data_IF_108533865128
#
_entry.id   IF_108533865128
#
_cell.length_a   1.000
_cell.length_b   1.000
_cell.length_c   1.000
_cell.angle_alpha   90.00
_cell.angle_beta   90.00
_cell.angle_gamma   90.00
#
_symmetry.space_group_name_H-M   'P 1'
#
loop_
_entity.id
_entity.type
_entity.pdbx_description
1 polymer ?
#
# COMPACT_ATOMS: atom_id res chain seq x y z
N UNK A 1 -8.93 -0.01 16.71
CA UNK A 1 -8.43 0.18 17.95
C UNK A 1 -7.21 -0.24 18.42
N UNK A 2 -5.58 -0.12 18.23
CA UNK A 2 -5.46 -0.21 18.30
C UNK A 2 -4.93 0.26 19.99
N UNK A 3 -4.66 -0.94 20.48
CA UNK A 3 -4.69 -0.56 22.04
C UNK A 3 -2.72 -0.34 22.42
N UNK A 4 -2.88 0.50 22.98
CA UNK A 4 -1.53 1.20 23.59
C UNK A 4 -0.28 -0.03 23.72
N UNK A 5 0.86 0.07 23.05
CA UNK A 5 2.40 -0.64 22.97
C UNK A 5 2.97 0.05 21.52
N UNK A 6 2.86 1.04 21.11
CA UNK A 6 3.75 2.03 20.17
C UNK A 6 5.01 1.84 20.97
N UNK A 7 6.18 1.14 20.46
CA UNK A 7 7.21 1.37 20.77
C UNK A 7 7.85 2.89 20.79
N UNK A 8 7.82 4.11 21.37
CA UNK A 8 8.32 5.20 21.18
C UNK A 8 9.81 5.14 20.47
N UNK A 9 9.82 5.05 19.26
CA UNK A 9 11.29 4.69 18.31
C UNK A 9 11.11 4.78 17.07
N UNK A 10 12.09 5.17 15.95
CA UNK A 10 12.43 5.06 14.62
C UNK A 10 10.89 4.48 13.94
N UNK A 11 10.49 3.48 14.30
CA UNK A 11 9.05 2.76 14.31
C UNK A 11 7.80 3.87 14.39
N UNK A 12 7.62 4.37 15.23
CA UNK A 12 6.65 5.27 15.60
C UNK A 12 6.47 6.57 14.64
N UNK A 13 8.08 6.92 14.57
CA UNK A 13 8.37 8.51 13.57
C UNK A 13 7.99 7.69 12.33
N UNK A 14 8.24 6.68 11.64
CA UNK A 14 7.78 6.73 10.20
C UNK A 14 6.25 5.72 10.27
N UNK A 15 5.69 5.77 11.35
CA UNK A 15 4.46 5.55 11.81
C UNK A 15 3.17 6.71 11.35
N UNK A 16 4.13 7.63 12.07
CA UNK A 16 3.69 8.97 12.14
C UNK A 16 3.49 9.41 10.62
N UNK A 17 4.44 9.51 9.78
CA UNK A 17 4.55 9.65 8.69
C UNK A 17 3.77 9.16 7.76
N UNK A 18 2.99 7.87 8.11
CA UNK A 18 1.91 7.41 7.37
C UNK A 18 0.72 8.42 6.76
N UNK A 19 0.62 9.54 7.14
CA UNK A 19 -0.33 10.26 6.90
C UNK A 19 -0.10 11.70 5.54
N UNK A 20 0.93 12.67 6.38
CA UNK A 20 1.21 13.84 5.96
C UNK A 20 2.36 13.58 4.51
N UNK A 21 1.12 14.23 3.55
CA UNK A 21 1.81 14.39 2.13
C UNK A 21 1.25 13.53 1.42
N UNK A 22 0.61 12.41 1.42
CA UNK A 22 0.08 11.75 0.63
C UNK A 22 -1.36 12.40 0.22
N UNK A 23 -1.11 12.04 -1.14
CA UNK A 23 -2.57 12.46 -1.90
C UNK A 23 -3.57 11.27 -2.78
N UNK A 24 -2.50 10.40 -2.82
CA UNK A 24 -3.29 9.46 -3.47
C UNK A 24 -2.90 7.88 -2.74
N UNK A 25 -3.28 6.86 -2.92
CA UNK A 25 -3.08 5.54 -2.36
C UNK A 25 -3.43 4.30 -4.05
N UNK A 26 -2.43 3.39 -4.16
CA UNK A 26 -2.65 2.42 -5.15
C UNK A 26 -2.85 1.14 -3.91
N UNK A 27 -3.32 0.09 -4.29
CA UNK A 27 -3.53 -0.90 -3.60
C UNK A 27 -3.92 -2.00 -4.64
N UNK A 28 -4.03 -3.45 -4.16
CA UNK A 28 -4.11 -4.43 -5.01
C UNK A 28 -5.08 -5.36 -4.54
N UNK A 29 -6.28 -5.41 -5.09
CA UNK A 29 -7.42 -6.01 -4.90
C UNK A 29 -7.92 -6.87 -3.88
N UNK A 30 -6.45 -7.49 -2.85
CA UNK A 30 -6.80 -9.00 -2.17
C UNK A 30 -6.31 -7.92 -0.69
N UNK A 31 -6.04 -6.99 -0.79
CA UNK A 31 -5.85 -5.67 0.51
C UNK A 31 -7.24 -5.17 0.75
N UNK A 32 -7.72 -4.53 -0.35
CA UNK A 32 -9.13 -4.23 -0.46
C UNK A 32 -9.93 -5.50 0.33
N UNK A 33 -10.47 -6.41 0.08
CA UNK A 33 -11.70 -7.54 0.27
C UNK A 33 -10.75 -8.79 0.31
N UNK A 34 -11.78 -9.41 0.90
CA UNK A 34 -11.23 -11.20 0.91
C UNK A 34 -11.44 -12.16 -0.51
N UNK A 35 -12.71 -11.70 -1.59
CA UNK A 35 -12.79 -12.05 -2.42
C UNK A 35 -12.07 -12.37 -3.92
N UNK A 36 -12.39 -13.60 -4.38
CA UNK A 36 -11.07 -13.92 -5.30
C UNK A 36 -12.06 -14.33 -6.36
N UNK A 37 -11.54 -14.23 -7.85
CA UNK A 37 -12.85 -14.04 -9.04
C UNK A 37 -13.81 -12.93 -9.17
N UNK A 38 -14.38 -12.99 -9.89
CA UNK A 38 -15.32 -11.90 -10.03
C UNK A 38 -15.95 -11.68 -9.04
N UNK A 39 -16.81 -10.41 -8.72
CA UNK A 39 -17.70 -9.67 -7.77
C UNK A 39 -18.77 -10.74 -7.85
N UNK A 40 -18.99 -11.34 -6.66
CA UNK A 40 -20.62 -11.96 -6.25
C UNK A 40 -21.52 -10.70 -6.37
N UNK A 41 -21.01 -10.24 -5.49
CA UNK A 41 -22.28 -8.22 -5.43
C UNK A 41 -21.36 -7.65 -5.10
N UNK A 42 -21.77 -6.07 -5.20
CA UNK A 42 -20.77 -4.74 -4.97
C UNK A 42 -21.17 -4.49 -3.08
N UNK A 43 -21.69 -5.03 -2.49
CA UNK A 43 -21.97 -5.01 -0.97
C UNK A 43 -20.98 -4.99 0.03
N UNK A 44 -19.24 -5.86 -0.22
CA UNK A 44 -18.44 -5.23 0.52
C UNK A 44 -17.86 -3.94 0.10
N UNK A 45 -17.38 -3.09 0.81
CA UNK A 45 -16.97 -1.95 0.86
C UNK A 45 -15.40 -1.63 1.61
N UNK A 46 -15.01 -2.71 2.19
CA UNK A 46 -13.21 -2.49 2.53
C UNK A 46 -13.64 -3.31 3.90
N UNK A 47 -12.50 -3.15 4.44
CA UNK A 47 -11.80 -3.71 5.98
C UNK A 47 -12.28 -2.24 7.36
N UNK A 48 -12.79 -1.57 6.51
CA UNK A 48 -12.29 -0.18 7.56
C UNK A 48 -13.59 0.83 8.04
N UNK A 49 -14.70 -0.29 7.81
CA UNK A 49 -16.05 0.49 8.07
C UNK A 49 -16.22 1.90 7.07
N UNK A 50 -17.29 2.48 7.43
CA UNK A 50 -17.82 3.45 6.57
C UNK A 50 -16.79 4.73 6.84
N UNK A 51 -15.80 4.48 7.89
CA UNK A 51 -14.53 5.89 7.58
C UNK A 51 -13.36 5.19 7.22
N UNK A 52 -12.98 4.89 6.16
CA UNK A 52 -11.61 4.33 6.03
C UNK A 52 -10.61 5.51 6.64
N UNK A 53 -9.28 5.16 6.64
CA UNK A 53 -8.51 5.95 7.33
C UNK A 53 -7.28 6.61 6.25
N UNK A 54 -7.86 6.20 4.86
CA UNK A 54 -6.98 6.96 3.92
C UNK A 54 -7.03 8.25 3.24
N UNK A 55 -8.72 8.80 3.66
CA UNK A 55 -8.97 10.48 3.73
C UNK A 55 -8.42 10.45 1.71
N UNK A 56 -8.23 9.93 0.96
CA UNK A 56 -7.96 10.74 -0.64
C UNK A 56 -8.77 9.50 -1.44
N UNK A 57 -8.09 9.94 -2.56
CA UNK A 57 -8.83 8.93 -3.91
C UNK A 57 -7.76 7.73 -3.75
N UNK A 58 -8.13 6.44 -3.79
CA UNK A 58 -7.71 5.15 -3.86
C UNK A 58 -7.71 4.31 -4.68
N UNK A 59 -6.66 4.11 -5.85
CA UNK A 59 -6.67 3.19 -6.98
C UNK A 59 -6.76 1.82 -6.55
N UNK A 60 -7.79 0.70 -7.01
CA UNK A 60 -7.44 -0.66 -6.21
C UNK A 60 -7.39 -1.56 -7.66
N UNK A 61 -6.12 -2.01 -7.88
CA UNK A 61 -6.06 -2.79 -9.04
C UNK A 61 -6.83 -4.14 -8.77
N UNK A 62 -7.36 -4.43 -10.02
CA UNK A 62 -8.21 -5.46 -10.35
C UNK A 62 -8.57 -5.75 -11.97
N UNK A 63 -8.59 -7.24 -11.94
CA UNK A 63 -9.22 -7.22 -13.51
C UNK A 63 -10.74 -7.36 -13.50
N UNK A 64 -11.16 -7.23 -12.26
CA UNK A 64 -12.59 -7.35 -12.32
C UNK A 64 -13.14 -5.55 -11.83
N UNK A 65 -13.03 -4.70 -13.16
CA UNK A 65 -13.60 -3.37 -12.50
C UNK A 65 -15.02 -3.11 -11.73
N UNK A 66 -15.47 -2.53 -10.86
CA UNK A 66 -16.24 -2.21 -10.50
C UNK A 66 -16.95 -0.54 -10.11
N UNK A 67 -17.74 -0.21 -10.22
CA UNK A 67 -18.71 1.06 -10.23
C UNK A 67 -17.37 1.78 -8.93
N UNK A 68 -17.13 3.35 -9.03
CA UNK A 68 -16.62 3.85 -7.69
C UNK A 68 -17.10 3.59 -6.40
N UNK A 69 -16.84 3.38 -5.06
CA UNK A 69 -17.20 3.67 -4.13
C UNK A 69 -16.48 4.75 -3.24
N UNK A 70 -17.73 5.46 -2.88
CA UNK A 70 -17.17 6.61 -1.90
C UNK A 70 -18.01 6.12 -0.29
N UNK A 71 -16.47 7.07 -0.03
CA UNK A 71 -16.74 6.80 1.72
C UNK A 71 -17.05 7.70 2.67
N UNK A 72 -17.33 7.82 3.66
CA UNK A 72 -16.59 9.00 4.95
C UNK A 72 -15.54 9.41 4.73
N UNK A 73 -15.37 10.55 5.35
CA UNK A 73 -13.93 11.22 5.41
C UNK A 73 -12.92 11.48 3.96
N UNK A 74 -14.03 11.68 2.62
CA UNK A 74 -13.55 11.69 2.02
C UNK A 74 -12.58 10.41 0.79
N UNK A 75 -12.63 9.73 1.64
CA UNK A 75 -12.07 8.49 1.09
C UNK A 75 -13.10 8.23 -0.44
N UNK A 76 -12.40 7.31 -1.36
CA UNK A 76 -13.15 6.80 -2.72
C UNK A 76 -12.39 6.24 -3.27
N UNK A 77 -12.86 4.60 -3.52
CA UNK A 77 -11.91 4.21 -4.04
C UNK A 77 -12.11 3.79 -5.58
N UNK A 78 -11.16 3.12 -6.65
CA UNK A 78 -11.50 3.53 -7.65
C UNK A 78 -10.58 2.50 -7.93
N UNK A 79 -11.68 1.39 -8.75
CA UNK A 79 -11.20 0.12 -9.18
C UNK A 79 -11.06 -0.35 -10.77
N UNK A 80 -9.93 -0.20 -10.73
CA UNK A 80 -9.08 -0.07 -12.39
C UNK A 80 -8.64 -1.46 -12.44
N UNK A 81 -8.47 -1.80 -14.34
CA UNK A 81 -7.32 -2.98 -14.64
C UNK A 81 -6.77 -1.73 -15.44
N UNK A 82 -5.62 -1.93 -15.00
CA UNK A 82 -4.04 -1.22 -15.11
C UNK A 82 -3.05 -1.42 -14.71
N UNK A 83 -2.26 -1.02 -15.96
CA UNK A 83 -1.17 -1.27 -15.79
C UNK A 83 0.10 -0.58 -14.83
N UNK A 84 0.98 -0.88 -14.09
CA UNK A 84 1.72 -0.29 -13.06
C UNK A 84 1.56 1.33 -13.23
N UNK A 85 2.20 1.55 -14.76
CA UNK A 85 2.60 2.79 -14.87
C UNK A 85 1.04 3.79 -14.77
N UNK A 86 0.17 3.49 -16.07
CA UNK A 86 -0.69 3.90 -15.76
C UNK A 86 -1.96 3.72 -14.89
N UNK A 87 -2.08 2.87 -13.89
CA UNK A 87 -1.99 3.56 -12.50
C UNK A 87 -1.33 4.83 -11.74
N UNK A 88 -0.18 4.67 -11.35
CA UNK A 88 0.56 5.37 -11.00
C UNK A 88 0.20 7.08 -11.46
N UNK A 89 0.17 7.06 -13.54
CA UNK A 89 -0.22 8.88 -13.54
C UNK A 89 -1.51 8.99 -13.28
N UNK A 90 -2.98 7.81 -13.54
CA UNK A 90 -4.04 8.29 -12.80
C UNK A 90 -4.19 8.86 -10.99
N UNK A 91 -3.05 8.18 -10.34
CA UNK A 91 -2.85 8.26 -8.88
C UNK A 91 -2.31 9.35 -8.77
N UNK A 92 -0.79 10.08 -9.78
CA UNK A 92 -0.15 10.90 -9.81
C UNK A 92 -1.23 12.96 -9.95
N UNK A 93 -2.21 12.23 -11.21
CA UNK A 93 -2.72 13.32 -11.51
C UNK A 93 -4.28 13.72 -9.96
N UNK A 94 -4.53 12.50 -9.58
CA UNK A 94 -5.50 12.64 -8.37
C UNK A 94 -4.77 13.28 -7.23
N UNK A 95 -3.46 13.02 -7.13
CA UNK A 95 -2.71 13.44 -5.37
C UNK A 95 -2.55 14.86 -5.92
N UNK A 96 -2.72 15.44 -6.70
CA UNK A 96 -2.56 17.60 -6.94
C UNK A 96 -1.41 17.84 -6.29
N UNK A 97 0.03 16.76 -6.65
CA UNK A 97 0.87 17.58 -7.14
C UNK A 97 1.91 16.79 -5.32
N UNK A 98 0.69 15.94 -4.16
CA UNK A 98 1.74 15.36 -3.21
C UNK A 98 1.88 14.29 -3.66
N UNK A 99 2.40 13.46 -3.23
CA UNK A 99 2.63 11.84 -3.10
C UNK A 99 1.45 11.03 -3.09
N UNK A 100 2.31 9.89 -3.72
CA UNK A 100 1.18 8.29 -4.43
C UNK A 100 2.00 7.67 -3.34
N UNK A 101 1.38 6.44 -2.43
CA UNK A 101 1.51 5.42 -1.80
C UNK A 101 1.52 4.27 -2.79
N UNK A 102 2.29 3.35 -2.59
CA UNK A 102 2.20 2.15 -3.06
C UNK A 102 1.41 1.16 -1.99
N UNK A 103 0.11 1.28 -1.30
CA UNK A 103 -0.66 0.53 -0.11
C UNK A 103 -0.14 -1.15 -0.32
N UNK A 104 0.37 -1.77 -1.16
CA UNK A 104 0.19 -3.21 -1.23
C UNK A 104 -0.91 -3.77 -1.40
N UNK A 105 -1.22 -5.33 -1.61
CA UNK A 105 -0.53 -5.69 -1.10
C UNK A 105 1.24 -6.47 -1.23
N UNK A 106 2.01 -7.71 -1.30
CA UNK A 106 3.53 -7.38 -1.79
C UNK A 106 3.20 -7.81 -3.20
N UNK A 107 2.53 -8.80 -3.59
CA UNK A 107 2.56 -8.58 -5.03
C UNK A 107 2.73 -7.37 -6.02
N UNK A 108 1.53 -6.33 -5.59
CA UNK A 108 1.38 -4.96 -6.03
C UNK A 108 2.72 -4.15 -5.80
N UNK A 109 3.15 -4.19 -4.52
CA UNK A 109 5.03 -3.84 -4.41
C UNK A 109 5.43 -4.29 -5.89
N UNK A 110 5.71 -5.64 -5.94
CA UNK A 110 6.92 -6.47 -6.49
C UNK A 110 6.62 -5.75 -8.05
N UNK A 111 5.22 -5.34 -8.32
CA UNK A 111 5.07 -5.12 -9.91
C UNK A 111 5.43 -3.65 -10.04
N UNK A 112 5.52 -2.99 -8.89
CA UNK A 112 5.94 -1.62 -9.02
C UNK A 112 7.57 -1.43 -9.13
N UNK A 113 7.94 -2.16 -8.20
CA UNK A 113 9.55 -2.42 -8.21
C UNK A 113 10.26 -2.49 -9.48
N UNK A 114 9.35 -3.85 -10.22
CA UNK A 114 9.65 -4.29 -11.32
C UNK A 114 9.72 -3.22 -12.93
N UNK A 115 8.75 -2.87 -12.66
CA UNK A 115 8.60 -1.28 -13.37
C UNK A 115 9.25 -0.17 -13.02
N UNK A 116 10.16 0.32 -12.34
CA UNK A 116 11.01 0.80 -11.73
C UNK A 116 10.53 1.81 -11.63
N UNK A 117 9.16 1.97 -11.09
CA UNK A 117 8.32 3.41 -10.43
C UNK A 117 8.32 3.59 -8.76
N UNK A 118 9.15 3.00 -8.22
CA UNK A 118 9.14 3.25 -6.59
C UNK A 118 10.56 4.13 -6.44
N UNK A 119 10.34 5.67 -6.26
CA UNK A 119 11.11 6.39 -5.77
C UNK A 119 11.86 6.30 -4.40
N UNK A 120 11.57 5.85 -3.84
CA UNK A 120 11.27 5.30 -1.74
C UNK A 120 10.61 4.01 -1.25
N UNK A 121 11.26 3.25 -0.78
CA UNK A 121 10.67 1.90 -0.40
C UNK A 121 11.40 2.07 1.40
N UNK A 122 10.59 1.51 1.74
CA UNK A 122 10.68 1.97 3.58
C UNK A 122 9.89 0.24 3.80
N UNK A 123 11.14 -0.06 4.59
CA UNK A 123 10.68 -2.01 4.86
C UNK A 123 11.12 -2.29 6.20
N UNK A 124 10.11 -2.07 6.86
CA UNK A 124 10.09 -2.72 8.66
C UNK A 124 10.73 -4.38 8.68
N UNK A 125 11.61 -4.59 9.29
CA UNK A 125 11.81 -5.96 9.71
C UNK A 125 11.59 -6.02 10.91
N UNK A 126 9.98 -7.79 10.73
CA UNK A 126 10.01 -7.97 12.31
C UNK A 126 10.57 -9.30 12.52
N UNK A 127 11.55 -9.40 13.71
CA UNK A 127 12.27 -10.78 14.22
C UNK A 127 11.06 -11.93 14.30
N UNK A 128 10.66 -12.49 13.68
CA UNK A 128 9.87 -13.48 13.51
C UNK A 128 9.95 -14.40 12.09
N UNK A 129 10.08 -15.93 11.79
CA UNK A 129 10.43 -16.89 10.79
C UNK A 129 8.78 -17.39 10.56
N UNK A 130 8.53 -16.61 9.47
CA UNK A 130 7.06 -17.35 9.08
C UNK A 130 7.70 -18.24 7.78
N UNK A 131 7.10 -19.95 7.72
CA UNK A 131 7.45 -21.01 6.90
C UNK A 131 6.96 -20.99 5.85
N UNK A 132 5.08 -19.72 5.99
CA UNK A 132 5.00 -19.95 4.34
C UNK A 132 4.18 -18.46 4.07
N UNK A 133 3.29 -17.97 3.05
CA UNK A 133 2.87 -16.83 2.85
C UNK A 133 3.39 -16.09 1.58
N UNK A 134 2.95 -15.04 1.34
CA UNK A 134 3.32 -14.15 0.34
C UNK A 134 4.98 -13.21 0.60
N UNK A 135 5.71 -13.52 -0.29
CA UNK A 135 7.07 -12.96 -0.10
C UNK A 135 7.06 -11.89 -1.06
N UNK A 136 7.63 -10.76 -0.16
CA UNK A 136 7.73 -9.55 -1.24
C UNK A 136 9.09 -9.64 -1.60
N UNK A 137 9.80 -10.62 -1.54
CA UNK A 137 11.52 -10.19 -2.43
C UNK A 137 11.45 -11.86 -3.50
N UNK A 138 11.01 -11.51 -4.67
CA UNK A 138 10.82 -12.76 -5.49
C UNK A 138 10.15 -12.02 -6.83
N UNK A 139 11.59 -12.61 -7.61
CA UNK A 139 11.61 -12.05 -8.53
C UNK A 139 12.17 -10.64 -8.70
N UNK A 140 13.19 -10.12 -8.17
CA UNK A 140 13.10 -8.90 -7.71
C UNK A 140 15.14 -8.96 -7.67
N UNK A 141 15.59 -9.69 -8.52
CA UNK A 141 17.16 -9.45 -8.20
C UNK A 141 17.60 -8.49 -8.87
N UNK A 142 18.74 -7.65 -8.07
CA UNK A 142 19.56 -6.21 -8.49
C UNK A 142 18.77 -5.80 -8.38
N UNK A 143 17.85 -5.53 -7.25
CA UNK A 143 17.69 -4.15 -6.70
C UNK A 143 18.42 -3.12 -6.14
N UNK A 144 19.34 -3.68 -5.57
CA UNK A 144 20.53 -2.98 -4.89
C UNK A 144 21.35 -2.36 -5.83
N UNK A 145 21.15 -2.33 -6.63
CA UNK A 145 22.45 -1.84 -8.12
C UNK A 145 21.20 -0.76 -8.37
N UNK A 146 20.13 -0.23 -7.83
CA UNK A 146 19.07 0.99 -8.14
C UNK A 146 18.56 1.62 -6.78
N UNK A 147 18.93 1.31 -5.56
CA UNK A 147 18.82 1.83 -4.63
C UNK A 147 19.78 1.90 -3.73
N UNK A 148 20.43 3.26 -2.76
CA UNK A 148 21.15 3.64 -2.21
C UNK A 148 20.16 2.56 -0.81
N UNK A 149 20.97 1.70 -0.30
CA UNK A 149 20.25 1.16 0.66
C UNK A 149 20.85 1.81 2.51
N UNK A 150 20.17 1.84 2.91
CA UNK A 150 20.24 2.48 4.27
C UNK A 150 19.36 1.80 5.60
N UNK A 151 20.21 1.41 6.84
CA UNK A 151 19.60 0.38 7.57
C UNK A 151 19.82 1.01 9.14
N UNK A 152 18.62 1.38 9.99
CA UNK A 152 19.03 1.50 10.89
C UNK A 152 18.09 0.50 11.60
N UNK A 153 18.79 0.26 13.19
CA UNK A 153 18.84 -1.07 14.12
C UNK A 153 18.25 0.08 15.52
N UNK A 154 17.33 -0.77 15.88
CA UNK A 154 16.99 -0.62 17.11
C UNK A 154 17.50 -1.51 18.36
N UNK A 155 18.53 -1.92 18.71
CA UNK A 155 18.89 -2.65 19.63
C UNK A 155 18.18 -2.60 21.09
N UNK A 156 17.55 -3.01 21.87
CA UNK A 156 17.27 -3.24 22.96
C UNK A 156 18.33 -2.71 23.94
N UNK A 157 17.90 -1.08 24.67
CA UNK A 157 18.86 -0.99 25.93
C UNK A 157 18.76 -2.27 26.75
N UNK A 158 20.03 -2.56 27.07
CA UNK A 158 20.29 -3.62 28.27
C UNK A 158 21.00 -2.92 29.10
#
# INVERSE_FOLDING_TARGET
NGKDGGSEGVDNAYAMAWGPGIGAEIMGRNKFGPQRGAWQDEEWKGWWGDNPPFHTPVFVLTHHPRPTLEMAGGNTFHFIDASPAEALARARDAAGGLDVRIGGGPSTVRQFLAADLIDHLHVVLVPIVLGRGVRLWDGLESLENRFTVESVRCLPYL
#
